data_IF_604684650886
#
_entry.id   IF_604684650886
#
_cell.length_a   1.000
_cell.length_b   1.000
_cell.length_c   1.000
_cell.angle_alpha   90.00
_cell.angle_beta   90.00
_cell.angle_gamma   90.00
#
_symmetry.space_group_name_H-M   'P 1'
#
loop_
_entity.id
_entity.type
_entity.pdbx_description
1 polymer ?
#
# COMPACT_ATOMS: atom_id res chain seq x y z
N UNK A 1 -16.74 40.63 -21.59
CA UNK A 1 -16.37 39.50 -21.69
C UNK A 1 -16.32 38.50 -20.35
N UNK A 2 -17.38 38.93 -19.86
CA UNK A 2 -17.28 37.64 -18.30
C UNK A 2 -16.77 36.36 -18.46
N UNK A 3 -15.58 36.64 -18.00
CA UNK A 3 -15.08 35.02 -17.38
C UNK A 3 -15.28 34.19 -16.57
N UNK A 4 -15.84 33.29 -16.75
CA UNK A 4 -17.09 32.59 -15.81
C UNK A 4 -15.84 31.43 -15.23
N UNK A 5 -15.69 31.93 -14.13
CA UNK A 5 -14.41 30.91 -13.16
C UNK A 5 -15.81 29.70 -12.99
N UNK A 6 -15.53 28.64 -13.58
CA UNK A 6 -15.95 27.45 -13.05
C UNK A 6 -15.07 26.96 -11.77
N UNK A 7 -15.82 27.54 -10.42
CA UNK A 7 -15.71 26.54 -9.47
C UNK A 7 -15.59 25.27 -9.29
N UNK A 8 -14.03 24.38 -9.69
CA UNK A 8 -14.00 22.81 -9.70
C UNK A 8 -14.57 22.33 -8.29
N UNK A 9 -15.56 21.36 -8.35
CA UNK A 9 -15.90 20.79 -7.23
C UNK A 9 -15.41 20.38 -6.20
N UNK A 10 -14.64 20.61 -4.91
CA UNK A 10 -14.29 20.08 -4.04
C UNK A 10 -14.29 18.80 -3.24
N UNK A 11 -13.68 18.10 -4.05
CA UNK A 11 -14.21 16.39 -3.75
C UNK A 11 -13.49 16.00 -2.41
N UNK A 12 -14.36 15.66 -1.44
CA UNK A 12 -14.07 14.98 0.00
C UNK A 12 -12.26 14.66 -0.07
N UNK A 13 -11.42 15.37 0.63
CA UNK A 13 -10.28 15.12 0.71
C UNK A 13 -10.30 13.99 2.03
N UNK A 14 -10.44 12.48 1.69
CA UNK A 14 -10.18 11.64 2.42
C UNK A 14 -10.31 10.43 2.03
N UNK A 15 -8.43 9.50 2.90
CA UNK A 15 -8.66 8.52 1.94
C UNK A 15 -9.38 7.52 2.57
N UNK A 16 -10.00 6.81 1.85
CA UNK A 16 -11.19 5.70 1.40
C UNK A 16 -10.27 4.89 2.34
N UNK A 17 -11.78 4.95 3.56
CA UNK A 17 -11.68 3.87 5.03
C UNK A 17 -11.12 2.67 4.53
N UNK A 18 -11.55 2.33 3.33
CA UNK A 18 -11.30 0.59 2.96
C UNK A 18 -9.38 0.52 2.59
N UNK A 19 -8.92 1.40 2.03
CA UNK A 19 -7.75 1.31 1.18
C UNK A 19 -6.70 1.42 2.67
N UNK A 20 -6.63 1.96 3.65
CA UNK A 20 -6.28 2.44 5.06
C UNK A 20 -6.00 1.32 5.43
N UNK A 21 -7.42 0.83 5.89
CA UNK A 21 -7.83 -0.66 6.30
C UNK A 21 -7.22 -1.80 5.84
N UNK A 22 -6.91 -1.92 4.68
CA UNK A 22 -6.27 -2.87 4.31
C UNK A 22 -4.83 -2.99 3.93
N UNK A 23 -4.60 -1.62 3.64
CA UNK A 23 -2.54 -1.19 3.98
C UNK A 23 -2.61 -1.57 5.75
N UNK A 24 -3.07 -1.17 6.61
CA UNK A 24 -2.93 -1.59 7.99
C UNK A 24 -3.14 -3.10 7.86
N UNK A 25 -3.54 -4.25 7.59
CA UNK A 25 -4.25 -5.43 7.28
C UNK A 25 -2.29 -5.91 6.69
N UNK A 26 -1.92 -5.23 5.82
CA UNK A 26 -0.63 -5.97 5.46
C UNK A 26 0.49 -5.60 6.09
N UNK A 27 0.42 -4.53 6.79
CA UNK A 27 1.38 -4.32 7.36
C UNK A 27 1.33 -5.38 9.12
N UNK A 28 0.09 -5.89 9.20
CA UNK A 28 -0.16 -6.56 10.61
C UNK A 28 0.93 -8.03 9.79
N UNK A 29 0.01 -8.13 8.65
CA UNK A 29 0.49 -9.62 8.04
C UNK A 29 2.49 -10.02 7.41
N UNK A 30 3.03 -8.65 7.48
CA UNK A 30 4.48 -8.50 7.22
C UNK A 30 5.38 -8.39 8.25
N UNK A 31 4.56 -8.28 9.88
CA UNK A 31 5.60 -8.33 10.82
C UNK A 31 5.29 -10.10 11.36
N UNK A 32 4.13 -10.85 10.96
CA UNK A 32 4.17 -11.84 10.93
C UNK A 32 4.53 -12.97 9.92
N UNK A 33 5.24 -12.78 8.87
CA UNK A 33 6.41 -13.63 7.97
C UNK A 33 7.01 -14.85 8.65
N UNK A 34 7.14 -15.57 8.18
CA UNK A 34 7.36 -16.79 8.58
C UNK A 34 9.30 -17.05 8.61
N UNK A 35 9.67 -17.22 9.76
CA UNK A 35 11.04 -17.44 10.01
C UNK A 35 11.87 -17.76 8.70
N UNK A 36 11.48 -18.63 7.91
CA UNK A 36 12.06 -19.12 6.58
C UNK A 36 12.85 -17.64 5.65
N UNK A 37 11.96 -16.67 5.93
CA UNK A 37 12.19 -15.58 5.27
C UNK A 37 13.51 -14.56 5.67
N UNK A 38 14.70 -14.41 5.44
CA UNK A 38 15.63 -13.95 5.16
C UNK A 38 15.64 -12.72 6.16
N UNK A 39 16.39 -12.49 7.78
CA UNK A 39 15.41 -11.04 8.23
C UNK A 39 17.01 -10.18 8.25
N UNK A 40 16.64 -9.09 7.71
CA UNK A 40 17.23 -7.84 7.14
C UNK A 40 18.60 -8.40 6.75
N UNK A 41 18.36 -8.94 5.33
CA UNK A 41 19.60 -9.02 4.64
C UNK A 41 20.56 -7.98 4.76
N UNK A 42 22.31 -7.75 4.68
CA UNK A 42 23.01 -6.88 4.58
C UNK A 42 22.59 -6.00 3.38
N UNK A 43 22.82 -4.42 3.31
CA UNK A 43 22.37 -3.66 2.41
C UNK A 43 22.89 -4.10 0.71
N UNK A 44 23.86 -4.87 0.52
CA UNK A 44 24.34 -5.41 -0.99
C UNK A 44 23.52 -6.16 -1.48
N UNK A 45 22.77 -7.07 -0.47
CA UNK A 45 22.53 -7.95 -1.18
C UNK A 45 20.61 -8.11 -1.20
N UNK A 46 20.41 -7.00 -0.41
CA UNK A 46 18.84 -6.72 -0.38
C UNK A 46 18.53 -6.17 -1.79
N UNK A 47 17.13 -6.31 -2.26
CA UNK A 47 16.44 -5.68 -3.63
C UNK A 47 15.31 -4.44 -3.06
N UNK A 48 15.05 -4.37 -1.71
CA UNK A 48 14.13 -3.58 -1.48
C UNK A 48 14.45 -1.95 -1.44
N UNK A 49 14.27 -1.13 -1.86
CA UNK A 49 14.41 0.10 -1.85
C UNK A 49 13.21 0.89 -2.21
N UNK A 50 12.60 1.36 -1.63
CA UNK A 50 11.58 2.03 -1.80
C UNK A 50 11.42 3.79 -1.44
N UNK A 51 11.72 4.53 -2.71
CA UNK A 51 11.83 5.53 -2.69
C UNK A 51 11.01 6.41 -4.28
N UNK A 52 10.67 7.30 -4.15
CA UNK A 52 10.15 7.42 -5.51
C UNK A 52 11.18 8.43 -6.36
N UNK A 53 11.88 7.69 -7.54
CA UNK A 53 12.92 8.90 -8.29
C UNK A 53 12.13 9.61 -8.92
N UNK A 54 13.04 11.05 -8.39
CA UNK A 54 12.27 12.59 -9.04
C UNK A 54 12.32 12.85 -10.81
N UNK A 55 12.97 11.68 -11.64
CA UNK A 55 13.13 11.92 -12.38
C UNK A 55 12.27 11.43 -13.42
N UNK A 56 11.86 9.86 -13.09
CA UNK A 56 10.43 9.40 -13.45
C UNK A 56 9.31 9.78 -12.83
N UNK A 57 9.16 11.12 -11.54
CA UNK A 57 8.20 11.77 -10.85
C UNK A 57 7.91 13.04 -12.23
N UNK A 58 9.35 13.53 -12.40
CA UNK A 58 9.44 14.76 -13.62
C UNK A 58 8.24 14.73 -14.45
N UNK A 59 9.01 12.94 -15.32
CA UNK A 59 8.48 12.42 -17.01
C UNK A 59 7.49 12.21 -17.00
N UNK A 60 6.57 11.04 -16.12
CA UNK A 60 5.54 10.57 -16.26
C UNK A 60 4.41 10.00 -15.16
N UNK A 61 4.80 11.32 -13.83
CA UNK A 61 4.05 11.45 -12.83
C UNK A 61 4.58 10.73 -11.73
N UNK A 62 3.65 11.21 -10.70
CA UNK A 62 3.80 10.04 -9.13
C UNK A 62 3.24 8.87 -8.80
N UNK A 63 2.33 9.16 -9.74
CA UNK A 63 1.77 7.29 -10.09
C UNK A 63 2.09 6.31 -10.87
N UNK A 64 3.07 6.63 -11.72
CA UNK A 64 3.91 6.10 -12.51
C UNK A 64 5.69 5.42 -12.24
N UNK A 65 5.72 6.67 -11.32
CA UNK A 65 6.94 6.17 -10.21
C UNK A 65 6.79 5.37 -9.50
N UNK A 66 5.55 5.68 -8.99
CA UNK A 66 5.34 4.25 -7.88
C UNK A 66 4.82 3.39 -8.39
N UNK A 67 4.45 3.13 -9.65
CA UNK A 67 3.88 2.30 -9.90
C UNK A 67 5.33 1.15 -10.48
N UNK A 68 6.26 1.83 -11.33
CA UNK A 68 7.40 1.54 -11.90
C UNK A 68 7.97 0.83 -10.60
N UNK A 69 8.54 1.84 -9.27
CA UNK A 69 9.42 1.51 -8.37
C UNK A 69 8.45 -0.12 -7.60
N UNK A 70 7.64 -0.29 -7.60
CA UNK A 70 7.10 -1.32 -6.63
C UNK A 70 7.39 -2.51 -7.56
N UNK A 71 7.32 -2.56 -8.96
CA UNK A 71 8.07 -3.13 -10.04
C UNK A 71 9.21 -3.90 -9.88
N UNK A 72 10.04 -2.95 -10.05
CA UNK A 72 11.25 -2.74 -9.97
C UNK A 72 11.70 -3.80 -8.24
N UNK A 73 11.45 -3.47 -7.75
CA UNK A 73 11.54 -3.94 -6.08
C UNK A 73 11.23 -5.16 -6.01
N UNK A 74 10.07 -5.57 -6.22
CA UNK A 74 9.32 -6.67 -6.45
C UNK A 74 9.85 -7.75 -7.86
N UNK A 75 10.89 -7.09 -8.27
CA UNK A 75 11.23 -7.58 -9.77
C UNK A 75 10.12 -8.46 -10.33
N UNK A 76 9.00 -7.88 -10.54
CA UNK A 76 7.59 -8.31 -11.28
C UNK A 76 7.27 -8.57 -12.26
N UNK A 77 8.28 -8.19 -13.48
CA UNK A 77 8.89 -8.11 -15.06
C UNK A 77 9.36 -9.28 -15.17
N UNK A 78 10.01 -10.01 -13.79
CA UNK A 78 10.77 -11.77 -13.85
C UNK A 78 9.87 -12.46 -13.38
N UNK A 79 8.69 -12.17 -13.13
CA UNK A 79 7.77 -13.22 -12.80
C UNK A 79 6.89 -14.14 -13.51
N UNK A 80 6.79 -13.38 -14.95
CA UNK A 80 6.08 -14.04 -15.92
C UNK A 80 4.75 -14.92 -15.54
N UNK A 81 4.08 -14.42 -14.40
CA UNK A 81 2.83 -14.97 -14.06
C UNK A 81 2.74 -15.89 -13.14
N UNK A 82 4.47 -16.08 -12.38
CA UNK A 82 4.63 -16.60 -11.02
C UNK A 82 4.06 -15.65 -9.83
N UNK A 83 3.83 -15.98 -8.80
CA UNK A 83 3.27 -15.27 -7.79
C UNK A 83 4.20 -14.65 -7.16
N UNK A 84 4.03 -13.51 -6.26
CA UNK A 84 4.70 -12.66 -6.29
C UNK A 84 5.15 -12.89 -4.61
N UNK A 85 6.23 -13.30 -4.01
CA UNK A 85 7.14 -14.02 -2.79
C UNK A 85 7.54 -12.62 -2.20
N UNK A 86 7.76 -12.75 -1.08
CA UNK A 86 8.91 -12.25 -0.28
C UNK A 86 10.31 -12.63 0.23
N UNK A 87 11.50 -11.75 0.04
CA UNK A 87 12.74 -12.68 -0.14
C UNK A 87 13.27 -11.94 0.76
N UNK A 88 12.79 -10.93 2.02
CA UNK A 88 13.52 -10.48 2.73
C UNK A 88 11.85 -10.24 3.83
N UNK A 89 12.51 -9.87 5.16
CA UNK A 89 11.78 -9.22 5.96
C UNK A 89 12.49 -8.26 6.74
N UNK A 90 11.98 -7.54 8.13
CA UNK A 90 12.60 -6.72 8.45
C UNK A 90 12.51 -5.24 8.23
N UNK A 91 13.53 -4.21 8.98
CA UNK A 91 13.25 -2.66 8.52
C UNK A 91 12.97 -2.31 7.21
N UNK A 92 13.08 -2.85 6.44
CA UNK A 92 13.24 -2.59 4.66
C UNK A 92 11.74 -2.55 4.32
N UNK A 93 10.52 -3.52 4.95
CA UNK A 93 9.45 -3.95 5.02
C UNK A 93 8.66 -2.85 5.88
N UNK A 94 9.37 -2.22 6.74
CA UNK A 94 9.04 -1.09 7.20
C UNK A 94 8.96 -0.07 6.35
N UNK A 95 9.91 0.33 5.45
CA UNK A 95 10.22 1.41 4.62
C UNK A 95 8.71 1.57 3.78
N UNK A 96 9.04 0.77 2.87
CA UNK A 96 7.53 0.19 2.31
C UNK A 96 6.23 0.64 3.51
N UNK A 97 5.81 0.19 4.46
CA UNK A 97 4.88 1.24 4.76
C UNK A 97 5.03 2.60 5.15
N UNK A 98 5.86 3.61 4.88
CA UNK A 98 6.04 4.67 5.00
C UNK A 98 5.74 4.98 3.68
N UNK A 99 6.16 4.14 2.57
CA UNK A 99 6.26 4.94 1.46
C UNK A 99 4.60 4.90 0.50
N UNK A 100 4.08 3.28 1.20
CA UNK A 100 2.26 3.21 0.82
C UNK A 100 1.57 4.33 1.10
N UNK A 101 1.50 4.57 2.24
CA UNK A 101 1.11 5.37 3.43
C UNK A 101 1.09 7.12 2.47
N UNK A 102 2.27 7.65 2.29
CA UNK A 102 2.85 8.47 1.65
C UNK A 102 2.07 8.55 0.33
N UNK A 103 2.36 7.79 -0.43
CA UNK A 103 1.75 7.85 -1.74
C UNK A 103 0.25 8.13 -1.81
N UNK A 104 -0.46 6.81 -0.98
CA UNK A 104 -1.66 6.75 -0.74
C UNK A 104 -2.43 8.38 -0.15
N UNK A 105 -1.72 8.51 0.67
CA UNK A 105 -2.31 10.27 0.64
C UNK A 105 -1.76 11.34 -0.15
N UNK A 106 -0.78 11.12 -0.77
CA UNK A 106 -0.37 12.26 -2.18
C UNK A 106 -1.62 11.90 -2.89
N UNK A 107 -1.71 10.71 -3.68
CA UNK A 107 -2.60 10.36 -4.77
C UNK A 107 -3.87 10.11 -4.43
N UNK A 108 -4.71 10.95 -4.43
CA UNK A 108 -6.30 10.87 -3.91
C UNK A 108 -6.93 11.06 -5.24
N UNK A 109 -6.53 10.41 -6.44
CA UNK A 109 -7.65 10.90 -7.37
C UNK A 109 -8.08 9.14 -7.70
N UNK A 110 -9.26 9.33 -8.40
CA UNK A 110 -10.05 8.25 -8.56
C UNK A 110 -9.08 6.72 -9.36
N UNK A 111 -8.64 7.38 -10.06
CA UNK A 111 -7.74 6.14 -11.29
C UNK A 111 -6.55 5.82 -10.50
N UNK A 112 -5.83 6.90 -9.80
CA UNK A 112 -4.90 6.46 -8.62
C UNK A 112 -4.98 5.35 -7.66
N UNK A 113 -6.07 5.12 -7.14
CA UNK A 113 -6.77 4.83 -6.36
C UNK A 113 -7.25 3.11 -6.64
N UNK A 114 -7.48 2.72 -7.96
CA UNK A 114 -7.29 1.68 -8.55
C UNK A 114 -6.33 0.69 -8.38
N UNK A 115 -4.93 1.55 -9.29
CA UNK A 115 -3.83 0.93 -8.67
C UNK A 115 -2.98 0.83 -7.59
N UNK A 116 -3.18 1.77 -6.24
CA UNK A 116 -2.79 1.56 -5.22
C UNK A 116 -3.72 0.24 -4.22
N UNK A 117 -4.64 -0.46 -4.76
CA UNK A 117 -5.90 -0.84 -3.86
C UNK A 117 -5.37 -2.38 -4.94
N UNK A 118 -5.01 -2.65 -6.12
CA UNK A 118 -4.28 -3.34 -6.76
C UNK A 118 -3.17 -3.66 -5.96
N UNK A 119 -2.34 -2.83 -5.86
CA UNK A 119 -0.89 -3.72 -5.33
C UNK A 119 -0.95 -3.50 -3.77
N UNK A 120 -1.76 -3.27 -2.76
CA UNK A 120 -2.33 -3.83 -1.35
C UNK A 120 -2.68 -4.27 -1.40
N UNK A 121 -3.71 -5.41 -2.61
CA UNK A 121 -4.34 -6.73 -2.29
C UNK A 121 -2.77 -7.63 -3.06
N UNK A 122 -2.12 -7.45 -4.30
CA UNK A 122 -1.05 -8.38 -4.61
C UNK A 122 -0.52 -8.80 -3.19
N UNK A 123 0.31 -7.26 -2.94
CA UNK A 123 0.82 -7.68 -1.11
C UNK A 123 0.25 -8.59 -0.02
N UNK A 124 -0.84 -8.16 0.09
CA UNK A 124 -1.65 -9.12 0.86
C UNK A 124 -1.50 -10.86 0.52
N UNK A 125 -1.80 -10.88 -0.73
CA UNK A 125 -1.85 -12.35 -1.33
C UNK A 125 -0.54 -12.77 -1.24
N UNK A 126 0.43 -11.91 -1.36
CA UNK A 126 1.70 -12.57 -1.55
C UNK A 126 2.04 -13.00 -0.07
N UNK A 127 2.01 -12.44 0.93
CA UNK A 127 2.27 -12.09 2.39
C UNK A 127 1.49 -13.63 2.44
N UNK A 128 0.14 -13.53 2.57
CA UNK A 128 0.08 -14.59 2.74
C UNK A 128 -0.20 -15.85 2.38
N UNK A 129 0.74 -15.99 1.18
CA UNK A 129 0.86 -17.31 0.51
C UNK A 129 2.40 -17.48 0.81
N UNK A 130 3.14 -16.52 1.15
CA UNK A 130 3.97 -16.63 1.64
C UNK A 130 4.26 -17.60 3.71
N UNK A 131 2.99 -17.60 3.94
CA UNK A 131 2.48 -18.16 5.52
C UNK A 131 2.42 -17.03 6.28
N UNK A 132 2.34 -15.93 6.37
CA UNK A 132 1.79 -14.80 7.04
C UNK A 132 0.65 -15.39 7.95
N UNK A 133 0.65 -15.43 8.82
CA UNK A 133 -0.59 -15.81 9.79
C UNK A 133 -0.69 -14.71 10.60
N UNK A 134 -1.67 -13.96 11.40
CA UNK A 134 -1.65 -12.93 12.31
C UNK A 134 -2.39 -14.12 13.40
N UNK A 135 -1.39 -13.89 14.77
CA UNK A 135 -2.11 -14.78 15.27
C UNK A 135 -3.66 -14.22 16.01
N UNK A 136 -4.36 -14.83 16.45
CA UNK A 136 -5.89 -14.14 16.92
C UNK A 136 -5.55 -14.00 17.94
N UNK A 137 -6.12 -12.10 18.18
CA UNK A 137 -5.28 -11.97 19.17
C UNK A 137 -6.26 -12.41 20.29
N UNK A 138 -5.85 -13.36 21.23
CA UNK A 138 -6.22 -13.83 22.66
C UNK A 138 -6.74 -12.35 23.05
N UNK A 139 -8.07 -12.79 23.04
CA UNK A 139 -8.81 -11.74 23.92
C UNK A 139 -8.43 -12.25 25.33
N UNK A 140 -7.67 -11.65 25.91
CA UNK A 140 -7.30 -11.63 27.34
C UNK A 140 -8.87 -11.20 27.47
N UNK A 141 -9.65 -12.41 27.74
CA UNK A 141 -11.35 -12.43 28.64
C UNK A 141 -10.43 -12.29 30.11
N UNK A 142 -10.44 -11.40 30.31
CA UNK A 142 -10.56 -10.80 31.76
C UNK A 142 -12.11 -11.02 31.86
N UNK A 143 -12.05 -12.32 32.69
CA UNK A 143 -13.13 -13.53 33.12
C UNK A 143 -13.18 -12.37 34.87
N UNK A 144 -14.41 -11.08 34.28
CA UNK A 144 -14.86 -10.28 35.46
C UNK A 144 -15.82 -11.83 36.23
N UNK A 145 -15.51 -12.33 37.08
CA UNK A 145 -16.24 -13.11 37.92
C UNK A 145 -15.03 -12.79 39.13
N UNK A 146 -15.54 -11.96 40.09
CA UNK A 146 -15.88 -12.39 41.75
C UNK A 146 -16.24 -10.86 41.94
N UNK A 147 -17.13 -10.69 42.42
CA UNK A 147 -17.04 -10.18 43.73
C UNK A 147 -16.14 -8.78 44.89
N UNK A 148 -16.25 -8.12 44.48
CA UNK A 148 -16.39 -7.00 45.88
C UNK A 148 -15.10 -6.87 45.75
N UNK A 149 -14.71 -5.51 47.46
CA UNK A 149 -14.47 -4.11 46.90
C UNK A 149 -13.24 -3.97 47.27
N UNK A 150 -12.86 -2.26 46.96
CA UNK A 150 -11.60 -1.14 47.84
C UNK A 150 -10.98 -1.08 47.13
N UNK A 151 -10.73 0.42 46.62
CA UNK A 151 -9.75 1.09 46.60
C UNK A 151 -8.19 0.85 47.42
N UNK A 152 -7.54 0.86 46.55
CA UNK A 152 -6.19 2.10 46.84
C UNK A 152 -5.61 2.20 46.07
N UNK A 153 -5.93 3.73 45.69
CA UNK A 153 -4.87 4.70 44.79
C UNK A 153 -3.40 4.69 44.61
N UNK A 154 -2.29 4.25 44.60
CA UNK A 154 -1.42 4.49 44.23
C UNK A 154 -0.68 5.60 43.74
N UNK A 155 -0.32 7.20 44.19
CA UNK A 155 -0.07 7.81 44.09
C UNK A 155 1.57 7.96 43.25
N UNK A 156 1.95 8.04 42.29
CA UNK A 156 2.89 8.20 41.67
C UNK A 156 3.79 9.39 41.90
N UNK A 157 4.40 9.87 42.87
CA UNK A 157 5.16 11.17 42.92
C UNK A 157 6.23 11.36 42.14
N UNK A 158 6.57 12.49 41.63
CA UNK A 158 7.07 13.38 40.82
C UNK A 158 8.04 13.84 41.41
N UNK A 159 9.38 13.50 41.58
CA UNK A 159 10.53 14.71 41.82
C UNK A 159 10.70 14.75 40.96
N UNK A 160 10.86 16.70 41.02
CA UNK A 160 11.56 17.51 39.85
C UNK A 160 12.67 17.91 40.48
N UNK A 161 13.57 18.08 39.93
CA UNK A 161 14.69 18.86 40.59
C UNK A 161 15.58 19.00 39.59
N UNK A 162 16.16 20.73 39.14
CA UNK A 162 16.71 21.21 38.42
C UNK A 162 18.18 21.18 38.35
N UNK A 163 19.00 21.90 37.27
CA UNK A 163 20.33 21.28 36.94
C UNK A 163 21.13 22.35 37.58
N UNK A 164 22.42 21.67 38.13
CA UNK A 164 23.58 21.83 38.06
C UNK A 164 24.91 21.85 37.53
N UNK A 165 25.89 22.91 36.67
CA UNK A 165 26.93 22.76 35.90
C UNK A 165 27.77 21.68 36.41
N UNK A 166 29.00 21.50 34.88
CA UNK A 166 30.37 20.38 35.70
C UNK A 166 30.91 20.58 36.06
N UNK A 167 32.10 19.86 36.64
CA UNK A 167 33.14 19.87 37.14
C UNK A 167 34.11 18.44 36.33
N UNK A 168 35.12 19.46 35.58
CA UNK A 168 36.27 18.48 34.73
C UNK A 168 37.38 17.83 36.08
N UNK A 169 37.85 16.78 35.95
CA UNK A 169 39.12 16.33 36.03
C UNK A 169 39.28 14.62 36.03
N UNK A 170 40.23 14.41 35.00
CA UNK A 170 41.77 13.93 34.43
C UNK A 170 41.84 12.75 35.56
N UNK A 171 42.33 11.86 34.71
CA UNK A 171 43.73 10.74 35.14
C UNK A 171 43.26 9.58 35.21
N UNK A 172 42.83 8.83 34.12
CA UNK A 172 44.15 7.31 33.48
C UNK A 172 45.01 6.68 34.81
N UNK A 173 45.38 5.43 34.64
CA UNK A 173 44.99 4.33 33.68
C UNK A 173 45.52 2.98 34.47
N UNK A 174 45.19 1.79 33.54
CA UNK A 174 45.91 0.10 33.76
C UNK A 174 44.72 -0.46 34.59
N UNK A 175 44.97 -1.98 34.86
CA UNK A 175 45.62 -2.67 33.88
C UNK A 175 45.13 -4.37 34.52
N UNK A 176 45.09 -4.87 33.49
CA UNK A 176 44.93 -6.51 33.37
C UNK A 176 44.30 -7.37 34.25
N UNK A 177 43.84 -8.58 33.74
CA UNK A 177 43.56 -9.85 34.17
C UNK A 177 42.86 -10.94 33.46
N UNK A 178 43.51 -11.52 32.49
CA UNK A 178 42.81 -13.11 32.06
C UNK A 178 43.32 -14.15 32.59
N UNK A 179 43.39 -15.17 32.79
CA UNK A 179 43.04 -16.04 32.31
C UNK A 179 42.14 -17.56 32.71
N UNK A 180 41.77 -19.00 31.85
CA UNK A 180 42.32 -19.66 30.90
C UNK A 180 41.37 -20.73 30.74
N UNK A 181 41.43 -21.37 29.56
CA UNK A 181 40.78 -22.68 29.80
C UNK A 181 39.50 -22.50 29.40
N UNK A 182 39.05 -23.89 27.74
CA UNK A 182 39.80 -24.57 26.91
C UNK A 182 39.16 -25.12 25.73
N UNK A 183 40.65 -25.40 24.76
CA UNK A 183 40.45 -26.20 23.51
C UNK A 183 39.32 -27.13 23.40
N UNK A 184 38.72 -27.25 22.38
CA UNK A 184 38.38 -28.50 21.68
C UNK A 184 38.11 -28.22 20.49
N UNK A 185 38.72 -29.19 19.74
CA UNK A 185 39.69 -29.65 17.87
C UNK A 185 38.34 -30.22 17.69
N UNK A 186 37.55 -30.07 16.42
CA UNK A 186 37.24 -30.84 15.05
C UNK A 186 37.44 -29.87 14.17
N UNK A 187 38.29 -30.87 13.61
CA UNK A 187 38.68 -30.78 11.87
C UNK A 187 37.60 -31.17 11.17
N UNK A 188 36.93 -30.13 10.07
CA UNK A 188 35.95 -31.05 9.08
C UNK A 188 36.22 -29.98 8.10
N UNK A 189 37.34 -31.00 7.00
CA UNK A 189 37.37 -30.93 5.64
C UNK A 189 36.85 -29.87 4.52
N UNK A 190 37.74 -28.87 4.35
CA UNK A 190 36.89 -28.47 3.27
C UNK A 190 36.72 -29.29 2.40
N UNK A 191 35.43 -29.44 2.08
CA UNK A 191 34.94 -29.63 0.17
C UNK A 191 34.99 -28.29 -0.45
N UNK A 192 35.80 -27.73 -1.08
CA UNK A 192 35.18 -26.97 -1.95
C UNK A 192 34.23 -27.15 -3.29
N UNK A 193 33.58 -26.64 -3.12
CA UNK A 193 32.71 -27.24 -4.63
C UNK A 193 33.54 -26.59 -5.77
N UNK A 194 33.53 -27.56 -6.06
CA UNK A 194 33.97 -27.27 -7.65
C UNK A 194 33.07 -26.37 -8.45
N UNK A 195 33.44 -25.37 -8.24
CA UNK A 195 33.20 -24.51 -9.96
C UNK A 195 33.19 -25.37 -11.38
N UNK A 196 32.14 -25.66 -12.18
CA UNK A 196 32.44 -26.36 -13.52
C UNK A 196 33.59 -25.46 -14.39
N UNK A 197 35.22 -25.96 -14.42
CA UNK A 197 36.00 -25.47 -15.15
C UNK A 197 35.34 -25.35 -16.78
N UNK A 198 34.93 -24.49 -16.58
CA UNK A 198 34.30 -23.94 -18.35
C UNK A 198 35.57 -23.42 -19.10
N UNK A 199 35.96 -25.39 -19.66
CA UNK A 199 36.72 -25.44 -20.92
C UNK A 199 36.72 -23.93 -21.99
N UNK A 200 37.56 -23.56 -22.42
CA UNK A 200 37.40 -22.75 -23.44
C UNK A 200 36.82 -23.09 -24.61
N UNK A 201 36.00 -22.16 -25.35
CA UNK A 201 35.88 -23.05 -26.45
C UNK A 201 36.61 -23.13 -27.63
N UNK A 202 36.62 -24.65 -28.13
CA UNK A 202 38.01 -24.59 -29.57
C UNK A 202 37.82 -23.71 -30.43
N UNK A 203 39.01 -22.82 -30.63
CA UNK A 203 39.46 -21.92 -31.37
C UNK A 203 38.61 -23.25 -33.15
N UNK A 204 38.11 -21.88 -33.98
CA UNK A 204 38.10 -22.81 -35.08
C UNK A 204 39.07 -22.77 -36.16
N UNK A 205 39.41 -24.36 -36.46
CA UNK A 205 40.97 -23.72 -37.58
C UNK A 205 40.03 -23.56 -38.58
N UNK A 206 41.05 -22.42 -38.86
CA UNK A 206 40.97 -22.20 -40.29
C UNK A 206 42.00 -23.09 -41.16
N UNK A 207 41.16 -23.95 -42.00
CA UNK A 207 41.58 -24.44 -42.89
C UNK A 207 39.80 -24.38 -44.10
N UNK A 208 40.26 -23.62 -44.86
CA UNK A 208 39.62 -23.38 -45.65
C UNK A 208 40.05 -24.93 -46.97
N UNK A 209 38.91 -25.64 -47.19
CA UNK A 209 38.98 -26.06 -48.68
C UNK A 209 37.55 -26.67 -49.00
N UNK A 210 36.84 -26.16 -49.84
CA UNK A 210 35.95 -26.27 -51.01
C UNK A 210 35.21 -27.33 -50.52
N UNK A 211 33.92 -27.32 -50.60
CA UNK A 211 32.64 -28.03 -51.20
C UNK A 211 31.36 -27.21 -51.14
N UNK A 212 30.91 -27.03 -52.23
CA UNK A 212 29.53 -26.27 -52.72
C UNK A 212 28.27 -27.08 -51.69
N UNK A 213 27.41 -26.20 -50.77
CA UNK A 213 26.14 -26.50 -50.90
C UNK A 213 25.32 -25.25 -50.18
N UNK A 214 25.15 -24.14 -50.95
CA UNK A 214 24.30 -23.18 -50.51
C UNK A 214 23.03 -23.26 -49.30
N UNK A 215 23.85 -23.25 -47.91
CA UNK A 215 22.65 -23.05 -47.12
C UNK A 215 21.69 -21.75 -47.44
N UNK A 216 20.93 -21.09 -47.33
CA UNK A 216 20.06 -19.78 -47.79
C UNK A 216 19.99 -19.14 -46.55
N UNK A 217 20.75 -18.28 -46.23
CA UNK A 217 21.05 -17.21 -44.79
C UNK A 217 19.60 -16.48 -44.18
N UNK A 218 19.50 -17.04 -42.95
CA UNK A 218 18.42 -16.12 -42.17
C UNK A 218 18.49 -15.09 -42.06
N UNK A 219 17.90 -14.50 -43.59
CA UNK A 219 17.29 -13.14 -43.43
C UNK A 219 16.61 -12.67 -42.45
N UNK A 220 16.73 -11.65 -41.26
CA UNK A 220 16.34 -11.35 -40.41
C UNK A 220 14.65 -10.29 -41.02
N UNK A 221 13.67 -11.13 -41.50
CA UNK A 221 12.85 -10.77 -42.35
C UNK A 221 12.11 -9.44 -41.51
N UNK A 222 12.41 -8.44 -42.03
CA UNK A 222 11.73 -6.84 -41.65
C UNK A 222 10.21 -7.38 -41.28
N UNK A 223 10.02 -6.86 -40.21
CA UNK A 223 8.29 -7.23 -39.76
C UNK A 223 7.50 -6.22 -40.14
N UNK A 224 7.45 -5.69 -41.52
CA UNK A 224 6.69 -5.44 -42.66
C UNK A 224 6.99 -5.74 -43.71
N UNK A 225 7.18 -7.19 -43.68
CA UNK A 225 6.80 -8.07 -44.86
C UNK A 225 5.54 -9.19 -44.73
N UNK A 226 4.84 -9.00 -43.91
CA UNK A 226 3.20 -9.64 -43.92
C UNK A 226 2.34 -8.63 -44.85
N UNK A 227 2.24 -9.27 -45.52
CA UNK A 227 1.55 -9.25 -46.67
C UNK A 227 0.56 -7.66 -46.59
N UNK A 228 1.03 -6.87 -47.19
CA UNK A 228 -0.04 -5.24 -47.43
C UNK A 228 0.02 -5.24 -48.33
N UNK A 229 -1.61 -5.93 -49.14
CA UNK A 229 -1.87 -5.57 -50.25
C UNK A 229 -1.82 -4.09 -50.07
N UNK A 230 -1.23 -3.52 -51.47
CA UNK A 230 -1.39 -2.08 -51.60
C UNK A 230 -2.70 -0.83 -51.38
N UNK A 231 -3.03 -1.29 -50.39
CA UNK A 231 -4.65 -0.71 -50.27
C UNK A 231 -4.06 0.89 -51.40
N UNK A 232 -5.37 1.13 -51.78
CA UNK A 232 -5.64 2.63 -52.63
C UNK A 232 -5.55 3.20 -51.55
N UNK A 233 -4.97 4.84 -52.14
CA UNK A 233 -5.32 6.10 -51.48
C UNK A 233 -6.80 5.93 -51.03
N UNK A 234 -7.53 5.47 -52.29
CA UNK A 234 -8.92 5.79 -51.74
C UNK A 234 -9.91 5.08 -50.72
N UNK A 235 -9.29 3.61 -50.65
CA UNK A 235 -9.49 2.74 -49.27
C UNK A 235 -9.22 2.98 -48.19
N UNK A 236 -7.88 3.57 -48.22
CA UNK A 236 -7.31 3.78 -46.92
C UNK A 236 -8.21 5.54 -46.53
N UNK A 237 -8.30 5.89 -47.32
CA UNK A 237 -9.04 7.38 -46.75
C UNK A 237 -10.91 6.93 -46.21
N UNK A 238 -11.47 5.45 -46.78
CA UNK A 238 -12.61 5.20 -46.67
C UNK A 238 -12.38 4.27 -44.91
N UNK A 239 -11.18 3.83 -44.99
CA UNK A 239 -11.44 2.91 -43.70
C UNK A 239 -11.28 3.99 -42.59
N UNK A 240 -10.32 4.89 -42.90
CA UNK A 240 -10.06 6.12 -41.81
C UNK A 240 -11.48 7.24 -41.38
N UNK A 241 -11.84 6.96 -42.53
CA UNK A 241 -13.68 7.68 -42.30
C UNK A 241 -14.36 6.78 -41.57
N UNK A 242 -14.40 5.38 -41.60
CA UNK A 242 -15.35 4.49 -41.16
C UNK A 242 -14.53 4.10 -39.68
N UNK A 243 -13.39 4.13 -39.20
CA UNK A 243 -12.83 3.91 -37.78
C UNK A 243 -12.94 6.13 -37.32
N UNK A 244 -12.88 6.70 -37.99
CA UNK A 244 -13.53 8.29 -37.62
C UNK A 244 -14.86 8.00 -36.33
N UNK A 245 -15.67 7.71 -38.12
CA UNK A 245 -17.26 7.64 -37.30
C UNK A 245 -17.35 6.88 -36.13
N UNK A 246 -16.98 5.14 -36.55
CA UNK A 246 -17.10 4.75 -35.19
C UNK A 246 -16.72 4.67 -34.03
N UNK A 247 -15.17 5.40 -33.57
CA UNK A 247 -15.07 6.08 -32.12
C UNK A 247 -16.00 7.23 -31.76
N UNK A 248 -16.28 7.87 -33.24
CA UNK A 248 -17.48 9.02 -32.38
C UNK A 248 -18.60 7.96 -31.82
N UNK A 249 -19.15 7.43 -32.45
CA UNK A 249 -20.58 6.57 -32.09
C UNK A 249 -19.88 5.41 -31.32
N UNK A 250 -18.92 5.04 -30.16
CA UNK A 250 -18.74 4.62 -29.45
C UNK A 250 -18.21 5.20 -28.35
N UNK A 251 -17.95 7.10 -28.53
CA UNK A 251 -17.71 7.69 -27.14
C UNK A 251 -19.01 8.56 -27.12
N UNK A 252 -20.09 8.52 -27.69
CA UNK A 252 -21.08 9.19 -27.66
C UNK A 252 -22.11 7.83 -26.68
N UNK A 253 -21.75 6.18 -26.85
CA UNK A 253 -22.56 5.11 -26.18
C UNK A 253 -21.71 5.07 -24.50
N UNK A 254 -20.78 5.92 -24.76
CA UNK A 254 -19.52 5.83 -23.42
C UNK A 254 -20.41 7.12 -22.78
N UNK A 255 -20.42 7.39 -23.16
CA UNK A 255 -21.08 9.02 -22.43
C UNK A 255 -22.37 9.43 -21.85
N UNK A 256 -23.72 8.32 -22.79
CA UNK A 256 -24.66 7.54 -22.30
C UNK A 256 -24.60 6.53 -21.23
N UNK A 257 -23.92 6.07 -21.43
CA UNK A 257 -23.80 4.47 -20.34
C UNK A 257 -23.42 4.76 -19.12
N UNK A 258 -22.20 6.24 -18.90
CA UNK A 258 -21.97 6.62 -17.43
C UNK A 258 -22.99 7.65 -17.12
N UNK A 259 -24.19 8.61 -18.09
CA UNK A 259 -24.98 9.29 -17.32
C UNK A 259 -26.41 8.17 -17.00
N UNK A 260 -26.62 7.18 -17.58
CA UNK A 260 -27.24 6.07 -16.87
C UNK A 260 -26.77 5.85 -15.29
N UNK A 261 -25.08 5.64 -15.85
CA UNK A 261 -24.80 4.80 -14.04
C UNK A 261 -25.14 5.89 -13.24
N UNK A 262 -24.87 7.16 -13.32
CA UNK A 262 -25.13 8.16 -12.48
C UNK A 262 -26.03 8.42 -12.08
N UNK A 263 -26.83 8.51 -13.06
CA UNK A 263 -28.93 8.88 -12.93
C UNK A 263 -28.96 7.22 -11.52
N UNK A 264 -28.76 6.29 -11.88
CA UNK A 264 -29.01 5.01 -11.46
C UNK A 264 -28.80 5.15 -9.88
N UNK A 265 -27.15 5.81 -9.83
CA UNK A 265 -27.06 5.53 -8.20
C UNK A 265 -27.18 7.21 -7.93
N UNK A 266 -27.93 7.53 -8.34
CA UNK A 266 -28.43 8.77 -7.58
C UNK A 266 -30.10 8.22 -7.33
N UNK A 267 -30.90 7.36 -7.67
CA UNK A 267 -32.42 6.97 -7.56
C UNK A 267 -31.28 6.11 -6.24
N UNK A 268 -30.61 4.95 -6.36
CA UNK A 268 -30.79 4.04 -5.04
C UNK A 268 -30.36 5.05 -4.13
N UNK A 269 -29.44 6.08 -4.11
CA UNK A 269 -29.13 7.22 -2.64
C UNK A 269 -30.65 7.57 -2.28
N UNK A 270 -31.23 7.74 -3.08
CA UNK A 270 -32.72 8.50 -3.04
C UNK A 270 -33.57 7.71 -1.88
N UNK A 271 -33.69 6.78 -2.58
CA UNK A 271 -34.04 4.89 -1.96
C UNK A 271 -33.50 4.94 -0.17
N UNK A 272 -32.45 4.83 -0.83
CA UNK A 272 -31.45 4.76 1.24
C UNK A 272 -32.56 5.47 1.87
N UNK A 273 -32.45 7.16 1.51
CA UNK A 273 -32.64 8.12 2.17
C UNK A 273 -34.17 7.61 2.25
N UNK A 274 -35.15 7.57 1.75
CA UNK A 274 -36.49 7.09 1.75
C UNK A 274 -36.40 6.10 3.80
N UNK A 275 -35.89 5.11 3.13
CA UNK A 275 -35.83 3.72 3.81
C UNK A 275 -35.60 4.25 5.15
N UNK A 276 -34.37 5.10 5.42
CA UNK A 276 -34.36 5.44 6.56
C UNK A 276 -34.83 6.30 7.01
N UNK A 277 -35.29 7.57 6.73
CA UNK A 277 -36.19 8.32 7.05
C UNK A 277 -37.73 7.52 7.49
N UNK A 278 -38.54 6.54 6.96
CA UNK A 278 -39.24 5.73 7.21
C UNK A 278 -38.75 4.74 8.69
N UNK A 279 -37.88 3.99 8.44
CA UNK A 279 -37.16 3.54 9.78
C UNK A 279 -36.96 4.80 11.70
N UNK A 280 -36.39 5.09 10.83
CA UNK A 280 -36.53 7.39 11.99
C UNK A 280 -37.95 7.05 12.24
N UNK A 281 -39.06 7.40 11.92
CA UNK A 281 -40.29 7.52 11.99
C UNK A 281 -41.00 6.06 12.69
N UNK A 282 -40.89 4.88 12.63
CA UNK A 282 -41.09 3.67 12.50
C UNK A 282 -40.49 3.18 14.17
N UNK A 283 -39.38 3.37 14.36
CA UNK A 283 -38.69 3.65 15.90
C UNK A 283 -38.65 5.36 16.82
N UNK A 284 -39.69 6.14 16.19
CA UNK A 284 -40.18 7.12 17.48
C UNK A 284 -41.88 6.24 17.58
N UNK A 285 -42.10 5.99 16.80
CA UNK A 285 -43.86 5.46 17.50
C UNK A 285 -43.44 4.23 17.84
N UNK A 286 -42.54 3.29 17.88
CA UNK A 286 -42.67 2.43 18.65
C UNK A 286 -41.87 2.71 19.90
N UNK A 287 -41.42 3.77 20.14
CA UNK A 287 -40.60 4.58 21.64
C UNK A 287 -41.56 5.26 22.10
N UNK A 288 -42.81 6.23 21.40
CA UNK A 288 -43.52 6.81 21.87
C UNK A 288 -44.48 6.54 22.87
N UNK A 289 -44.91 5.79 22.18
CA UNK A 289 -46.24 4.69 23.18
C UNK A 289 -45.67 3.95 24.52
N UNK A 290 -44.41 3.95 24.63
CA UNK A 290 -44.02 3.55 26.10
C UNK A 290 -43.91 4.57 27.21
N UNK A 291 -44.35 5.53 26.96
CA UNK A 291 -44.21 6.89 28.36
C UNK A 291 -45.28 6.77 28.51
N UNK A 292 -47.01 6.32 28.24
CA UNK A 292 -47.89 6.70 29.14
C UNK A 292 -48.37 6.22 29.79
N UNK A 293 -47.85 5.37 30.41
CA UNK A 293 -48.34 4.72 32.10
C UNK A 293 -47.27 4.33 33.04
N UNK A 294 -46.77 5.46 33.44
CA UNK A 294 -46.10 5.38 34.87
C UNK A 294 -46.06 6.93 35.03
N UNK A 295 -47.02 7.37 36.02
CA UNK A 295 -47.45 7.19 37.38
C UNK A 295 -47.05 8.38 38.52
N UNK A 296 -48.21 8.67 38.54
CA UNK A 296 -48.14 10.32 39.12
C UNK A 296 -47.49 10.39 40.76
N UNK A 297 -46.36 10.57 40.82
CA UNK A 297 -45.12 10.20 42.05
C UNK A 297 -43.80 10.92 42.13
N UNK A 298 -44.63 12.15 42.90
CA UNK A 298 -43.26 12.62 43.66
C UNK A 298 -42.24 13.88 42.51
N UNK A 299 -42.74 15.14 42.95
CA UNK A 299 -41.90 16.42 42.77
C UNK A 299 -40.46 16.26 43.57
N UNK A 300 -39.57 16.25 42.62
CA UNK A 300 -38.06 16.79 43.41
C UNK A 300 -37.44 17.58 42.48
N UNK A 301 -37.41 18.86 42.72
CA UNK A 301 -36.69 19.81 41.88
C UNK A 301 -35.02 19.29 41.78
N UNK A 302 -34.41 19.15 40.83
CA UNK A 302 -32.94 19.12 40.89
C UNK A 302 -32.89 20.12 39.70
N UNK A 303 -33.03 21.41 39.73
CA UNK A 303 -32.35 22.05 38.60
C UNK A 303 -30.56 21.49 38.23
N UNK A 304 -30.59 21.19 37.02
CA UNK A 304 -29.54 20.54 36.46
C UNK A 304 -28.80 21.78 35.51
N UNK A 305 -28.49 22.23 35.92
CA UNK A 305 -27.74 23.46 35.24
C UNK A 305 -26.70 22.98 33.79
N UNK A 306 -27.42 22.93 32.51
CA UNK A 306 -26.68 22.57 31.38
C UNK A 306 -25.31 23.62 30.98
N UNK A 307 -24.46 23.73 31.52
CA UNK A 307 -23.34 24.44 31.31
C UNK A 307 -22.31 23.77 30.07
N UNK A 308 -23.19 24.43 28.58
CA UNK A 308 -22.57 23.89 27.35
C UNK A 308 -21.05 25.02 27.05
N UNK A 309 -20.14 23.75 27.96
CA UNK A 309 -18.44 24.29 27.05
C UNK A 309 -18.21 24.63 25.72
N UNK A 310 -18.48 25.47 25.27
CA UNK A 310 -18.20 26.01 24.09
C UNK A 310 -16.55 26.06 24.13
N UNK A 311 -16.06 24.69 23.13
CA UNK A 311 -14.70 24.85 22.84
C UNK A 311 -14.36 25.75 21.90
N UNK A 312 -13.25 26.47 21.95
CA UNK A 312 -13.44 27.76 21.05
C UNK A 312 -12.48 26.90 19.90
N UNK A 313 -13.23 27.37 18.71
CA UNK A 313 -12.00 27.40 17.51
C UNK A 313 -11.36 27.77 17.08
N UNK A 314 -10.15 27.70 17.12
CA UNK A 314 -9.20 28.20 17.21
C UNK A 314 -8.70 27.78 15.59
N UNK A 315 -8.77 29.21 14.62
CA UNK A 315 -8.41 29.19 12.84
C UNK A 315 -7.07 30.00 12.87
N UNK A 316 -6.61 29.07 12.53
CA UNK A 316 -5.02 29.41 11.80
C UNK A 316 -5.02 30.01 10.60
N UNK A 317 -5.02 30.75 10.43
CA UNK A 317 -4.41 32.03 8.89
C UNK A 317 -3.49 31.27 8.65
N UNK A 318 -2.93 30.76 7.17
CA UNK A 318 -2.18 30.57 6.91
C UNK A 318 -1.86 31.57 6.00
N UNK A 319 -1.30 32.86 6.05
CA UNK A 319 -0.59 33.77 4.93
C UNK A 319 0.36 33.54 4.12
N UNK A 320 0.63 33.68 2.80
CA UNK A 320 0.96 33.91 1.63
C UNK A 320 2.32 33.24 2.02
#
# INVERSE_FOLDING_TARGET
MSSSQTLAPKLPIGIPCNLDSRARHLFKLLKHLPASVPLDPPDDNSTYHFFLDPEDVADEGEMYAFNCRLEVTFQTHKLHGAKLVFKECGKRLGTLKLFLKQNIKKNSLPDARGHQNRWVERLITAASDSGAKIPPKRCLDIDSDDDLPRKTSETIQYDSASPSVPAVSTTSPSSTSTPPVSTSMLSASAASPRLPSMTPPPKPATNATASAALCPGLQQRKLFQFGTKKLSPAELKSQQKKHSTEAKVRCLAATEQEKRQKEHTADRKRELMREWQQRFLDQKKATGDSTGKKGEGKAASATASWCLKRTPFVLYAKTP
#
